data_IF_471722542370
#
_entry.id   IF_471722542370
#
_cell.length_a   1.000
_cell.length_b   1.000
_cell.length_c   1.000
_cell.angle_alpha   90.00
_cell.angle_beta   90.00
_cell.angle_gamma   90.00
#
_symmetry.space_group_name_H-M   'P 1'
#
loop_
_entity.id
_entity.type
_entity.pdbx_description
1 polymer ?
#
# COMPACT_ATOMS: atom_id res chain seq x y z
N UNK A 1 -7.09 5.13 -11.16
CA UNK A 1 -6.84 6.36 -11.95
C UNK A 1 -7.60 6.22 -12.92
N UNK A 2 -6.46 5.22 -14.15
CA UNK A 2 -6.60 5.64 -15.92
C UNK A 2 -8.24 4.68 -15.79
N UNK A 3 -8.96 3.99 -15.37
CA UNK A 3 -10.34 3.69 -15.62
C UNK A 3 -11.21 4.09 -15.39
N UNK A 4 -10.67 5.88 -14.81
CA UNK A 4 -11.57 6.78 -14.42
C UNK A 4 -10.85 8.30 -14.53
N UNK A 5 -10.20 8.38 -15.91
CA UNK A 5 -9.43 9.72 -16.50
C UNK A 5 -10.33 10.86 -16.16
N UNK A 6 -11.39 10.73 -16.85
CA UNK A 6 -12.56 12.23 -16.71
C UNK A 6 -12.56 12.49 -15.57
N UNK A 7 -12.27 11.96 -14.42
CA UNK A 7 -12.07 12.51 -12.85
C UNK A 7 -10.70 12.90 -12.59
N UNK A 8 -10.18 12.36 -13.35
CA UNK A 8 -8.58 12.94 -12.35
C UNK A 8 -7.60 13.40 -13.29
N UNK A 9 -8.33 13.79 -14.58
CA UNK A 9 -7.16 14.66 -15.82
C UNK A 9 -6.66 15.82 -15.46
N UNK A 10 -7.32 16.15 -14.21
CA UNK A 10 -7.02 17.74 -13.76
C UNK A 10 -5.96 17.77 -12.79
N UNK A 11 -5.62 16.44 -12.78
CA UNK A 11 -4.61 16.39 -11.17
C UNK A 11 -3.08 15.98 -11.65
N UNK A 12 -2.35 17.10 -11.37
CA UNK A 12 -1.02 16.53 -11.85
C UNK A 12 -0.51 15.38 -11.52
N UNK A 13 0.40 14.52 -12.58
CA UNK A 13 0.36 13.25 -13.33
C UNK A 13 1.21 12.71 -12.23
N UNK A 14 2.07 13.41 -11.52
CA UNK A 14 2.85 13.43 -10.11
C UNK A 14 2.10 12.66 -8.79
N UNK A 15 1.22 13.27 -8.76
CA UNK A 15 0.40 13.60 -7.03
C UNK A 15 0.04 11.84 -7.95
N UNK A 16 -1.23 12.01 -8.80
CA UNK A 16 -1.41 10.38 -8.79
C UNK A 16 -0.60 9.17 -8.89
N UNK A 17 0.83 9.46 -9.76
CA UNK A 17 1.97 8.57 -9.72
C UNK A 17 2.40 8.40 -7.95
N UNK A 18 2.66 8.91 -7.34
CA UNK A 18 2.99 8.75 -5.83
C UNK A 18 1.61 7.73 -4.91
N UNK A 19 0.55 8.24 -5.74
CA UNK A 19 -0.79 7.69 -4.55
C UNK A 19 -0.97 6.14 -5.04
N UNK A 20 -0.58 5.97 -6.22
CA UNK A 20 -0.56 4.53 -7.27
C UNK A 20 0.85 3.26 -6.45
N UNK A 21 1.78 3.96 -6.13
CA UNK A 21 3.07 3.76 -5.41
C UNK A 21 2.86 3.36 -3.71
N UNK A 22 2.37 3.77 -3.16
CA UNK A 22 2.11 4.02 -1.80
C UNK A 22 0.79 2.88 -1.51
N UNK A 23 -0.48 2.84 -2.83
CA UNK A 23 -1.05 2.06 -2.25
C UNK A 23 -0.97 0.99 -2.68
N UNK A 24 0.32 0.44 -3.60
CA UNK A 24 0.41 -0.68 -4.26
C UNK A 24 -0.49 -1.57 -5.29
N UNK A 25 -0.07 -2.23 -5.55
CA UNK A 25 -0.85 -3.13 -6.93
C UNK A 25 -1.77 -3.77 -6.60
N UNK A 26 -2.84 -3.75 -7.57
CA UNK A 26 -4.52 -4.24 -6.97
C UNK A 26 -4.98 -4.29 -8.86
N UNK A 27 -6.16 -4.41 -8.01
CA UNK A 27 -7.31 -3.96 -9.36
C UNK A 27 -8.68 -3.30 -9.49
N UNK A 28 -8.91 -3.14 -10.30
CA UNK A 28 -10.29 -1.88 -10.44
C UNK A 28 -11.44 -2.18 -11.04
N UNK A 29 -12.38 -2.91 -10.93
CA UNK A 29 -13.47 -3.77 -11.85
C UNK A 29 -14.62 -3.16 -11.11
N UNK A 30 -15.43 -3.23 -12.21
CA UNK A 30 -17.10 -2.68 -11.98
C UNK A 30 -17.60 -2.04 -11.02
N UNK A 31 -16.20 -0.25 -11.02
CA UNK A 31 -16.42 0.41 -9.65
C UNK A 31 -15.59 0.77 -8.51
N UNK A 32 -14.89 -0.97 -8.12
CA UNK A 32 -14.57 -0.82 -7.17
C UNK A 32 -13.41 -1.56 -7.11
N UNK A 33 -12.22 -0.92 -6.10
CA UNK A 33 -10.91 -0.68 -5.82
C UNK A 33 -10.82 -2.36 -5.26
N UNK A 34 -9.67 -2.91 -5.36
CA UNK A 34 -9.10 -4.18 -4.58
C UNK A 34 -7.55 -4.22 -4.77
N UNK A 35 -7.57 -3.87 -3.34
CA UNK A 35 -5.68 -3.51 -3.19
C UNK A 35 -4.94 -4.99 -3.07
N UNK A 36 -3.86 -5.91 -3.55
CA UNK A 36 -2.99 -6.61 -2.79
C UNK A 36 -2.83 -6.61 -1.82
N UNK A 37 -2.56 -5.40 -1.22
CA UNK A 37 -1.91 -5.09 0.61
C UNK A 37 -3.19 -3.95 0.74
N UNK A 38 -2.95 -4.27 2.34
CA UNK A 38 -3.49 -3.09 3.17
C UNK A 38 -2.24 -1.94 3.52
N UNK A 39 -2.54 -1.09 3.65
CA UNK A 39 -0.84 0.05 4.22
C UNK A 39 -2.18 0.83 5.10
N UNK A 40 -1.13 0.97 6.56
CA UNK A 40 -1.85 1.69 7.76
C UNK A 40 -0.55 2.62 8.10
N UNK A 41 -0.92 3.86 8.58
CA UNK A 41 -0.59 4.73 9.13
C UNK A 41 -0.51 4.18 10.42
N UNK A 42 0.93 4.50 11.06
CA UNK A 42 0.56 4.06 12.40
C UNK A 42 1.84 5.88 12.90
N UNK A 43 0.51 7.05 12.91
CA UNK A 43 1.48 8.65 12.82
C UNK A 43 0.80 9.30 13.28
N UNK A 44 0.94 10.76 13.75
CA UNK A 44 -0.08 11.58 14.34
C UNK A 44 -0.73 12.88 13.37
N UNK A 45 -1.10 11.97 12.16
CA UNK A 45 -1.85 12.21 11.34
C UNK A 45 -3.34 11.74 11.86
N UNK A 46 -4.67 12.58 11.52
CA UNK A 46 -5.60 12.23 12.07
C UNK A 46 -6.46 10.95 11.32
N UNK A 47 -7.44 10.04 12.56
CA UNK A 47 -7.63 8.85 12.33
C UNK A 47 -8.42 8.58 10.58
N UNK A 48 -9.42 9.97 10.68
CA UNK A 48 -10.45 10.82 9.62
C UNK A 48 -9.74 10.92 8.31
N UNK A 49 -8.41 11.87 8.34
CA UNK A 49 -7.46 11.84 7.32
C UNK A 49 -7.60 10.56 6.69
N UNK A 50 -6.48 9.94 7.50
CA UNK A 50 -5.57 8.73 6.57
C UNK A 50 -7.21 8.14 6.20
N UNK A 51 -8.04 7.65 6.80
CA UNK A 51 -9.31 6.75 6.11
C UNK A 51 -9.53 7.50 4.83
N UNK A 52 -10.24 8.69 5.01
CA UNK A 52 -10.50 9.85 3.39
C UNK A 52 -9.47 9.58 2.62
N UNK A 53 -8.03 9.09 2.29
CA UNK A 53 -7.10 8.86 1.29
C UNK A 53 -7.18 7.42 1.42
N UNK A 54 -8.47 6.53 1.59
CA UNK A 54 -8.12 5.29 1.87
C UNK A 54 -6.98 4.08 2.25
N UNK A 55 -6.18 5.20 3.23
CA UNK A 55 -5.59 4.25 4.02
C UNK A 55 -5.79 3.70 5.20
N UNK A 56 -5.47 2.76 6.08
CA UNK A 56 -5.72 2.78 7.40
C UNK A 56 -5.10 3.34 8.50
N UNK A 57 -5.59 3.26 9.68
CA UNK A 57 -5.13 4.12 10.48
C UNK A 57 -5.01 2.95 11.84
N UNK A 58 -3.75 3.28 12.50
CA UNK A 58 -3.27 2.65 13.93
C UNK A 58 -2.65 3.59 14.69
N UNK A 59 -3.38 4.20 15.99
CA UNK A 59 -3.01 5.18 16.92
C UNK A 59 -1.23 4.43 16.78
N UNK A 60 0.06 5.70 17.06
CA UNK A 60 1.40 5.35 16.98
C UNK A 60 1.75 5.20 18.57
N UNK A 61 0.97 5.32 19.95
CA UNK A 61 1.02 5.28 20.95
C UNK A 61 0.48 3.78 21.61
N UNK A 62 -0.10 3.46 20.49
CA UNK A 62 -0.59 1.59 21.04
C UNK A 62 0.05 0.70 19.98
N UNK A 63 1.42 0.73 19.55
CA UNK A 63 2.35 0.07 18.70
C UNK A 63 3.54 0.46 19.14
N UNK A 64 3.87 -1.27 19.45
CA UNK A 64 5.62 -1.07 19.93
C UNK A 64 5.89 -2.30 19.04
N UNK A 65 7.25 -1.58 18.13
CA UNK A 65 7.70 -2.52 17.15
C UNK A 65 8.80 -3.84 17.54
N UNK A 66 8.74 -3.33 19.38
CA UNK A 66 9.16 -4.90 19.15
C UNK A 66 8.61 -6.06 19.59
N UNK A 67 7.10 -6.15 19.59
CA UNK A 67 5.95 -7.00 19.53
C UNK A 67 6.42 -7.83 18.43
N UNK A 68 6.79 -7.09 17.38
CA UNK A 68 7.09 -8.02 15.90
C UNK A 68 8.44 -8.31 15.61
N UNK A 69 9.21 -8.20 16.88
CA UNK A 69 10.77 -8.58 16.36
C UNK A 69 10.98 -9.85 17.38
N UNK A 70 12.05 -10.75 16.04
CA UNK A 70 12.18 -12.03 16.03
C UNK A 70 10.78 -12.85 16.07
N UNK A 71 9.58 -12.20 15.27
CA UNK A 71 8.37 -13.09 15.06
C UNK A 71 8.49 -13.43 13.95
N UNK A 72 9.15 -14.17 12.49
CA UNK A 72 9.20 -14.48 11.54
C UNK A 72 7.96 -15.39 11.29
N UNK A 73 8.86 -16.25 12.23
CA UNK A 73 7.74 -17.66 11.76
C UNK A 73 6.45 -17.66 12.59
N UNK A 74 5.90 -16.38 12.37
CA UNK A 74 4.61 -15.67 12.82
C UNK A 74 3.86 -15.38 11.35
N UNK A 75 4.53 -14.83 10.36
CA UNK A 75 4.47 -13.89 9.15
C UNK A 75 4.66 -12.97 9.88
N UNK A 76 5.36 -12.28 10.57
CA UNK A 76 5.87 -11.12 11.19
C UNK A 76 6.98 -10.78 11.21
N UNK A 77 7.53 -9.45 10.10
CA UNK A 77 8.66 -8.55 10.22
C UNK A 77 8.78 -7.61 10.40
N UNK A 78 10.01 -6.99 11.44
CA UNK A 78 10.26 -5.88 11.76
C UNK A 78 11.24 -5.73 10.82
N UNK A 79 11.08 -4.65 10.01
CA UNK A 79 12.41 -3.80 9.59
C UNK A 79 12.07 -1.98 10.42
N UNK A 80 13.67 -2.21 11.14
CA UNK A 80 14.15 -0.94 11.54
C UNK A 80 14.84 0.19 10.90
N UNK A 81 14.39 1.18 10.46
CA UNK A 81 14.66 2.11 9.70
C UNK A 81 14.39 1.71 7.91
N UNK A 82 13.15 1.33 7.83
CA UNK A 82 12.10 0.96 6.70
C UNK A 82 12.29 2.00 5.89
N UNK A 83 13.05 1.88 4.47
CA UNK A 83 12.46 2.59 3.04
C UNK A 83 13.92 2.51 2.51
N UNK A 84 15.18 1.86 3.13
CA UNK A 84 16.37 1.82 2.51
C UNK A 84 17.14 0.28 1.56
N UNK A 85 16.09 -0.78 2.13
CA UNK A 85 16.48 -1.95 1.89
C UNK A 85 15.41 -2.31 0.72
N UNK A 86 15.85 -2.83 -0.44
CA UNK A 86 14.83 -3.60 -1.42
C UNK A 86 15.10 -4.88 -0.86
N UNK A 87 13.61 -5.54 -1.21
CA UNK A 87 13.41 -6.99 -0.76
C UNK A 87 13.00 -7.80 -2.50
N UNK A 88 13.91 -8.78 -2.36
CA UNK A 88 13.98 -9.83 -3.44
C UNK A 88 13.20 -11.11 -2.90
N UNK A 89 11.84 -11.49 -3.44
CA UNK A 89 11.71 -13.14 -3.20
C UNK A 89 12.91 -14.14 -3.81
N UNK A 90 13.01 -15.13 -2.94
CA UNK A 90 13.85 -16.09 -3.34
C UNK A 90 13.61 -16.57 -4.40
N UNK A 91 12.16 -17.14 -4.91
CA UNK A 91 11.65 -17.64 -5.74
C UNK A 91 10.48 -16.60 -5.99
N UNK A 92 10.54 -16.26 -7.49
CA UNK A 92 9.71 -16.00 -8.37
C UNK A 92 8.22 -16.30 -7.81
N UNK A 93 7.12 -15.79 -7.37
CA UNK A 93 5.67 -16.24 -7.53
C UNK A 93 5.57 -16.36 -9.20
N UNK A 94 4.71 -17.34 -9.59
CA UNK A 94 4.67 -17.44 -10.92
C UNK A 94 3.40 -16.55 -11.67
N UNK A 95 4.37 -15.70 -12.70
CA UNK A 95 3.74 -14.58 -13.04
C UNK A 95 2.46 -14.64 -13.34
N UNK A 96 1.66 -13.28 -12.50
CA UNK A 96 0.39 -12.53 -12.73
C UNK A 96 -0.24 -12.75 -14.29
N UNK A 97 -1.37 -13.50 -14.45
CA UNK A 97 -1.38 -13.50 -16.06
C UNK A 97 -1.12 -12.24 -16.36
N UNK A 98 -0.62 -11.88 -17.87
CA UNK A 98 -0.15 -11.24 -18.33
C UNK A 98 -1.62 -10.21 -18.61
N UNK A 99 -2.12 -9.35 -17.99
CA UNK A 99 -3.77 -8.49 -18.42
C UNK A 99 -3.02 -7.87 -19.31
N UNK A 100 -4.20 -7.44 -20.38
CA UNK A 100 -3.57 -6.98 -21.79
C UNK A 100 -4.52 -5.54 -21.37
N UNK A 101 -3.48 -4.46 -21.34
CA UNK A 101 -3.61 -3.28 -21.04
C UNK A 101 -4.35 -2.53 -22.12
N UNK A 102 -5.68 -2.44 -21.60
CA UNK A 102 -6.62 -1.62 -22.45
C UNK A 102 -6.37 -0.47 -22.47
#
# INVERSE_FOLDING_TARGET
>A
FLAQMDRFNHIPGGILAHSTHVRGIGTYEDGVEKPRIHVTLATSIPEDTCRAINLGYRDPDTINPDDWKDREHQARLLVPNAGEVLYRLKQEPPASPARDVV
#
